data_IF_451369553388
#
_entry.id   IF_451369553388
#
_cell.length_a   1.000
_cell.length_b   1.000
_cell.length_c   1.000
_cell.angle_alpha   90.00
_cell.angle_beta   90.00
_cell.angle_gamma   90.00
#
_symmetry.space_group_name_H-M   'P 1'
#
loop_
_entity.id
_entity.type
_entity.pdbx_description
1 polymer ?
#
# COMPACT_ATOMS: atom_id res chain seq x y z
N UNK A 1 11.72 -9.12 10.20
CA UNK A 1 10.33 -8.60 10.58
C UNK A 1 9.73 -9.91 11.56
N UNK A 2 9.04 -9.48 12.05
CA UNK A 2 8.04 -10.67 12.72
C UNK A 2 6.23 -10.01 12.91
N UNK A 3 5.38 -10.69 12.40
CA UNK A 3 3.88 -10.92 11.99
C UNK A 3 3.30 -11.74 13.06
N UNK A 4 2.49 -11.68 13.74
CA UNK A 4 1.58 -12.35 14.35
C UNK A 4 -0.04 -11.86 13.90
N UNK A 5 -1.14 -12.85 13.84
CA UNK A 5 -1.85 -13.37 13.10
C UNK A 5 -2.85 -14.28 14.19
N UNK A 6 -3.53 -14.39 15.03
CA UNK A 6 -4.30 -15.32 16.03
C UNK A 6 -3.28 -16.16 16.88
N UNK A 7 -2.83 -17.02 16.57
CA UNK A 7 -1.89 -17.76 17.20
C UNK A 7 -1.00 -17.99 16.36
N UNK A 8 -0.46 -17.85 15.44
CA UNK A 8 0.63 -18.10 14.54
C UNK A 8 1.43 -16.92 14.31
N UNK A 9 2.73 -17.15 14.29
CA UNK A 9 4.01 -16.09 14.07
C UNK A 9 4.61 -16.66 12.56
N UNK A 10 4.47 -15.23 12.33
CA UNK A 10 5.29 -15.72 10.73
C UNK A 10 6.95 -14.74 10.80
N UNK A 11 7.78 -15.14 10.44
CA UNK A 11 9.62 -14.86 10.15
C UNK A 11 8.99 -14.14 8.72
N UNK A 12 9.12 -12.38 8.50
CA UNK A 12 8.75 -12.28 7.53
C UNK A 12 9.79 -10.72 6.86
N UNK A 13 10.26 -11.05 5.63
CA UNK A 13 11.11 -9.82 5.05
C UNK A 13 10.23 -8.38 4.68
N UNK A 14 8.95 -8.52 4.35
CA UNK A 14 8.14 -7.59 4.66
C UNK A 14 6.85 -8.05 4.17
N UNK A 15 5.46 -7.00 4.69
CA UNK A 15 4.56 -7.43 4.56
C UNK A 15 3.05 -6.30 3.97
N UNK A 16 2.48 -6.74 3.05
CA UNK A 16 1.95 -5.97 2.13
C UNK A 16 0.38 -6.03 2.59
N UNK A 17 -0.27 -5.03 2.35
CA UNK A 17 -1.54 -4.81 2.52
C UNK A 17 -1.80 -4.07 0.89
N UNK A 18 -2.70 -4.83 0.49
CA UNK A 18 -3.43 -4.21 -1.02
C UNK A 18 -5.16 -4.77 -0.85
N UNK A 19 -5.55 -3.30 -0.82
CA UNK A 19 -7.07 -3.69 -0.42
C UNK A 19 -7.30 -4.70 0.76
N UNK A 20 -8.20 -5.80 -0.05
CA UNK A 20 -9.07 -7.05 1.07
C UNK A 20 -7.96 -7.77 1.23
N UNK A 21 -6.59 -7.83 0.83
CA UNK A 21 -5.58 -8.62 1.24
C UNK A 21 -4.21 -8.42 1.47
N UNK A 22 -3.78 -9.53 2.67
CA UNK A 22 -2.63 -9.07 3.28
C UNK A 22 -1.61 -10.59 2.65
N UNK A 23 -0.24 -10.00 2.42
CA UNK A 23 0.59 -10.68 1.83
C UNK A 23 1.56 -10.77 2.71
N UNK A 24 2.11 -12.03 3.41
CA UNK A 24 3.30 -11.92 4.00
C UNK A 24 3.97 -12.16 3.40
N UNK A 25 5.74 -11.70 3.06
CA UNK A 25 6.75 -12.61 2.16
C UNK A 25 7.65 -13.25 3.39
N UNK A 26 7.75 -14.32 3.77
CA UNK A 26 8.72 -15.00 4.53
C UNK A 26 10.13 -14.77 4.48
N UNK A 27 11.08 -14.75 5.15
CA UNK A 27 12.04 -15.03 5.54
C UNK A 27 13.01 -16.08 4.75
N UNK A 28 12.17 -17.30 4.68
CA UNK A 28 12.15 -18.36 3.80
C UNK A 28 12.25 -18.64 2.67
N UNK A 29 11.42 -17.52 1.99
CA UNK A 29 11.53 -17.76 0.39
C UNK A 29 10.25 -17.53 0.04
N UNK A 30 8.95 -17.78 0.89
CA UNK A 30 7.34 -18.61 0.80
C UNK A 30 6.81 -17.28 0.99
N UNK A 31 5.61 -17.20 0.80
CA UNK A 31 4.53 -15.87 0.91
C UNK A 31 3.11 -16.85 1.15
N UNK A 32 2.65 -15.97 2.26
CA UNK A 32 1.35 -16.67 3.05
C UNK A 32 0.24 -15.27 2.65
N UNK A 33 -0.93 -15.55 2.16
CA UNK A 33 -1.80 -14.28 2.06
C UNK A 33 -3.19 -14.58 2.29
N UNK A 34 -3.66 -13.84 3.24
CA UNK A 34 -5.25 -13.72 3.55
C UNK A 34 -5.70 -12.98 2.61
N UNK A 35 -6.79 -13.67 2.00
CA UNK A 35 -7.77 -12.78 1.47
C UNK A 35 -9.04 -12.44 1.84
N UNK A 36 -9.81 -11.35 2.36
CA UNK A 36 -11.23 -11.15 2.26
C UNK A 36 -10.96 -10.49 4.03
N UNK A 37 -9.39 -9.62 3.76
CA UNK A 37 -9.75 -9.13 5.31
C UNK A 37 -10.24 -7.86 5.16
N UNK A 38 -10.81 -7.55 6.28
CA UNK A 38 -11.90 -6.14 6.08
C UNK A 38 -11.58 -5.90 7.47
N UNK A 39 -11.23 -4.40 8.10
CA UNK A 39 -11.81 -3.65 8.97
C UNK A 39 -12.98 -4.47 9.77
N UNK A 40 -12.38 -4.55 11.15
CA UNK A 40 -11.49 -4.55 11.89
C UNK A 40 -10.25 -5.23 12.30
N UNK A 41 -10.63 -6.54 11.12
CA UNK A 41 -9.23 -7.53 11.58
C UNK A 41 -8.16 -7.44 11.03
N UNK A 42 -7.74 -6.08 10.53
CA UNK A 42 -6.45 -5.40 9.89
C UNK A 42 -5.92 -5.10 11.59
N UNK A 43 -6.54 -5.16 12.82
CA UNK A 43 -5.75 -4.73 13.87
C UNK A 43 -5.47 -5.40 14.77
N UNK A 44 -6.03 -6.79 14.06
CA UNK A 44 -5.45 -8.45 14.61
C UNK A 44 -3.97 -8.44 14.18
N UNK A 45 -3.68 -8.37 12.82
CA UNK A 45 -1.99 -8.37 12.49
C UNK A 45 -1.06 -7.46 13.84
N UNK A 46 -0.35 -8.06 14.45
CA UNK A 46 0.63 -7.36 15.63
C UNK A 46 1.85 -7.52 15.29
N UNK A 47 2.98 -6.70 14.88
CA UNK A 47 3.92 -6.46 14.06
C UNK A 47 5.04 -6.24 15.13
N UNK A 48 5.94 -7.36 15.63
CA UNK A 48 6.87 -6.93 16.50
C UNK A 48 7.88 -5.70 15.91
N UNK A 49 8.61 -5.92 14.85
CA UNK A 49 9.12 -4.63 14.19
C UNK A 49 8.71 -4.10 12.50
N UNK A 50 8.25 -3.34 12.29
CA UNK A 50 8.02 -2.86 10.89
C UNK A 50 6.36 -2.50 10.23
N UNK A 51 6.25 -2.31 10.02
CA UNK A 51 4.86 -2.07 9.27
C UNK A 51 4.11 -2.67 8.13
N UNK A 52 3.10 -2.17 7.70
CA UNK A 52 2.36 -3.03 6.17
C UNK A 52 2.94 -2.13 5.23
N UNK A 53 3.38 -2.46 3.91
CA UNK A 53 4.04 -1.67 2.55
C UNK A 53 2.63 -1.47 2.59
N UNK A 54 2.18 -0.57 2.02
CA UNK A 54 0.59 -0.10 1.36
C UNK A 54 1.24 -0.07 -0.13
N UNK A 55 0.21 -0.76 -1.03
CA UNK A 55 0.66 -0.24 -2.28
C UNK A 55 -0.75 0.80 -2.31
N UNK A 56 0.16 1.73 -2.89
CA UNK A 56 -1.19 2.93 -3.54
C UNK A 56 -1.34 2.52 -4.51
N UNK A 57 -2.63 2.92 -4.49
CA UNK A 57 -4.02 2.80 -5.39
C UNK A 57 -3.44 3.27 -6.96
N UNK A 58 -2.43 2.75 -8.14
CA UNK A 58 -2.60 3.49 -9.57
C UNK A 58 -3.64 4.85 -9.73
N UNK A 59 -3.29 6.12 -9.60
CA UNK A 59 -3.61 6.82 -9.54
C UNK A 59 -5.21 6.81 -10.45
N UNK A 60 -6.14 7.18 -10.29
CA UNK A 60 -7.63 7.11 -11.30
C UNK A 60 -7.22 7.63 -12.35
N UNK A 61 -8.08 7.92 -13.66
CA UNK A 61 -8.61 8.37 -14.70
C UNK A 61 -8.42 9.83 -13.88
N UNK A 62 -9.65 9.71 -13.03
CA UNK A 62 -9.74 11.54 -12.28
C UNK A 62 -8.43 12.30 -12.15
N UNK A 63 -8.07 11.24 -11.25
CA UNK A 63 -6.38 12.04 -10.64
C UNK A 63 -5.49 12.48 -11.85
N UNK A 64 -5.53 11.63 -12.75
CA UNK A 64 -4.68 12.25 -14.19
C UNK A 64 -5.26 13.11 -14.93
N UNK A 65 -6.55 13.38 -14.85
CA UNK A 65 -6.99 14.52 -15.26
C UNK A 65 -6.54 15.63 -14.55
N UNK A 66 -7.06 15.40 -13.56
CA UNK A 66 -6.39 16.93 -12.57
C UNK A 66 -4.91 17.14 -12.65
N UNK A 67 -4.18 15.94 -12.98
CA UNK A 67 -2.52 16.12 -12.68
C UNK A 67 -2.31 17.24 -14.38
N UNK A 68 -3.20 16.54 -15.04
CA UNK A 68 -2.88 17.15 -16.48
C UNK A 68 -3.47 18.24 -16.48
N UNK A 69 -4.53 18.87 -15.73
CA UNK A 69 -5.39 20.17 -16.25
C UNK A 69 -4.16 21.19 -15.17
N UNK A 70 -3.58 20.79 -14.26
CA UNK A 70 -2.70 21.40 -13.53
C UNK A 70 -1.29 21.85 -13.82
N UNK A 71 -1.25 20.71 -15.19
CA UNK A 71 0.73 20.94 -15.76
C UNK A 71 -0.14 21.96 -16.68
N UNK A 72 -1.29 21.89 -17.49
CA UNK A 72 -1.64 22.75 -18.66
C UNK A 72 -1.56 23.97 -18.62
N UNK A 73 -2.29 24.26 -17.37
CA UNK A 73 -2.23 25.68 -16.60
C UNK A 73 -0.82 26.31 -16.51
N UNK A 74 0.18 25.71 -15.43
CA UNK A 74 1.50 25.84 -15.27
C UNK A 74 2.11 26.12 -16.17
N UNK A 75 2.41 25.23 -17.46
CA UNK A 75 2.51 25.43 -19.15
C UNK A 75 2.00 26.93 -19.42
N UNK A 76 0.59 27.33 -19.05
CA UNK A 76 0.12 28.40 -19.86
C UNK A 76 0.54 30.00 -19.29
N UNK A 77 0.45 29.69 -17.56
CA UNK A 77 0.76 30.45 -16.85
C UNK A 77 2.35 31.34 -17.00
N UNK A 78 2.98 30.38 -17.66
CA UNK A 78 4.54 30.99 -17.79
C UNK A 78 4.82 31.92 -19.20
N UNK A 79 3.58 32.32 -19.30
CA UNK A 79 3.71 32.96 -20.82
C UNK A 79 3.14 34.52 -20.43
N UNK A 80 3.30 35.09 -19.23
CA UNK A 80 2.86 36.59 -19.13
C UNK A 80 3.26 36.94 -18.21
N UNK A 81 5.24 37.52 -19.35
CA UNK A 81 6.21 37.85 -18.16
C UNK A 81 7.19 38.19 -19.23
N UNK A 82 6.89 38.90 -20.97
CA UNK A 82 7.73 39.47 -21.44
C UNK A 82 6.92 40.68 -21.80
#
# INVERSE_FOLDING_TARGET
MKVIYGYDSYDCTKAVRDGNKATLYLTGGGTVEFVGVSEPAWDQFQFEDGSWDVVEPAPSAADRLDALEAAVLAMMGGMTNV
#
